data_IF_194290365232
#
_entry.id   IF_194290365232
#
_cell.length_a   1.000
_cell.length_b   1.000
_cell.length_c   1.000
_cell.angle_alpha   90.00
_cell.angle_beta   90.00
_cell.angle_gamma   90.00
#
_symmetry.space_group_name_H-M   'P 1'
#
loop_
_entity.id
_entity.type
_entity.pdbx_description
1 polymer ?
#
# COMPACT_ATOMS: atom_id res chain seq x y z
N UNK A 1 -31.89 -21.01 13.78
CA UNK A 1 -30.58 -20.84 14.26
C UNK A 1 -31.00 -20.02 15.87
N UNK A 2 -30.20 -20.73 17.19
CA UNK A 2 -30.59 -20.06 18.15
C UNK A 2 -29.78 -18.72 18.00
N UNK A 3 -30.00 -17.41 18.66
CA UNK A 3 -29.60 -16.65 19.02
C UNK A 3 -28.01 -16.35 19.62
N UNK A 4 -27.62 -18.06 20.27
CA UNK A 4 -26.29 -18.34 20.50
C UNK A 4 -25.81 -18.94 19.78
N UNK A 5 -26.08 -19.93 18.77
CA UNK A 5 -25.56 -20.30 17.32
C UNK A 5 -25.08 -19.24 16.40
N UNK A 6 -25.88 -18.15 16.63
CA UNK A 6 -25.40 -16.84 15.35
C UNK A 6 -24.72 -16.09 15.86
N UNK A 7 -24.50 -16.12 17.13
CA UNK A 7 -23.56 -15.54 17.83
C UNK A 7 -21.96 -15.92 17.73
N UNK A 8 -21.96 -17.24 18.12
CA UNK A 8 -20.79 -18.17 17.96
C UNK A 8 -20.56 -18.38 16.58
N UNK A 9 -21.54 -18.38 15.75
CA UNK A 9 -20.62 -17.53 14.00
C UNK A 9 -20.61 -16.77 13.82
N UNK A 10 -20.89 -15.92 14.47
CA UNK A 10 -20.44 -14.52 14.26
C UNK A 10 -19.09 -13.94 14.48
N UNK A 11 -18.27 -14.64 16.22
CA UNK A 11 -17.68 -14.64 16.59
C UNK A 11 -16.31 -15.24 15.85
N UNK A 12 -16.69 -16.30 15.23
CA UNK A 12 -15.68 -17.51 14.59
C UNK A 12 -15.40 -16.61 12.98
N UNK A 13 -16.72 -15.77 13.00
CA UNK A 13 -16.46 -14.78 11.39
C UNK A 13 -15.09 -13.76 11.54
N UNK A 14 -15.29 -13.29 12.57
CA UNK A 14 -15.14 -12.06 13.25
C UNK A 14 -13.30 -12.69 13.06
N UNK A 15 -13.12 -13.51 14.10
CA UNK A 15 -11.44 -14.40 14.53
C UNK A 15 -10.82 -13.94 12.74
N UNK A 16 -11.84 -15.12 11.67
CA UNK A 16 -10.66 -15.44 10.41
C UNK A 16 -10.81 -14.12 9.91
N UNK A 17 -11.29 -12.92 9.79
CA UNK A 17 -11.42 -11.73 9.50
C UNK A 17 -10.07 -10.97 9.69
N UNK A 18 -10.21 -10.93 11.25
CA UNK A 18 -8.63 -11.16 12.44
C UNK A 18 -7.46 -11.15 11.34
N UNK A 19 -7.73 -12.38 11.66
CA UNK A 19 -6.33 -13.66 11.16
C UNK A 19 -5.85 -12.90 9.72
N UNK A 20 -7.11 -12.92 8.77
CA UNK A 20 -7.08 -12.61 7.44
C UNK A 20 -6.24 -11.08 7.07
N UNK A 21 -6.56 -10.29 8.11
CA UNK A 21 -6.14 -8.78 7.96
C UNK A 21 -4.96 -8.60 8.62
N UNK A 22 -4.47 -9.87 9.80
CA UNK A 22 -2.90 -9.64 9.95
C UNK A 22 -1.91 -10.19 9.21
N UNK A 23 -2.30 -11.15 8.81
CA UNK A 23 -1.61 -11.94 7.25
C UNK A 23 -1.50 -10.65 6.07
N UNK A 24 -2.62 -10.15 5.75
CA UNK A 24 -2.60 -8.78 4.77
C UNK A 24 -1.66 -7.81 4.73
N UNK A 25 -1.52 -7.57 6.50
CA UNK A 25 -1.02 -6.58 7.06
C UNK A 25 0.46 -6.74 6.70
N UNK A 26 1.04 -7.99 7.23
CA UNK A 26 2.11 -8.73 7.21
C UNK A 26 2.97 -8.83 5.75
N UNK A 27 2.20 -9.21 4.89
CA UNK A 27 2.74 -9.17 3.58
C UNK A 27 3.09 -7.58 3.25
N UNK A 28 1.62 -7.28 3.20
CA UNK A 28 2.10 -6.03 3.05
C UNK A 28 3.32 -5.13 3.45
N UNK A 29 3.53 -4.96 4.35
CA UNK A 29 4.81 -4.20 4.86
C UNK A 29 6.01 -5.02 4.79
N UNK A 30 6.29 -6.43 4.90
CA UNK A 30 7.42 -7.14 4.25
C UNK A 30 7.66 -6.84 2.69
N UNK A 31 6.80 -6.44 1.46
CA UNK A 31 6.87 -6.01 0.12
C UNK A 31 7.21 -4.59 0.27
N UNK A 32 6.75 -3.53 1.27
CA UNK A 32 7.00 -2.23 1.08
C UNK A 32 8.53 -2.32 1.54
N UNK A 33 9.21 -3.11 2.73
CA UNK A 33 10.06 -3.16 3.00
C UNK A 33 11.12 -3.67 2.21
N UNK A 34 11.11 -4.23 0.88
CA UNK A 34 11.73 -5.06 0.15
C UNK A 34 11.50 -3.86 -1.29
N UNK A 35 10.53 -3.78 -1.10
CA UNK A 35 10.55 -2.08 -2.45
C UNK A 35 11.48 -1.18 -2.21
N UNK A 36 11.30 -0.20 -0.74
CA UNK A 36 12.24 0.43 -0.18
C UNK A 36 13.58 0.11 -0.67
N UNK A 37 13.57 -1.17 -0.27
CA UNK A 37 15.20 -1.38 -0.24
C UNK A 37 15.99 -1.52 -1.38
N UNK A 38 15.03 -1.97 -2.73
CA UNK A 38 15.46 -2.30 -3.58
C UNK A 38 15.89 -0.44 -4.36
N UNK A 39 14.83 0.27 -4.31
CA UNK A 39 14.99 1.59 -4.55
C UNK A 39 15.88 2.26 -4.04
N UNK A 40 16.34 1.94 -2.54
CA UNK A 40 17.32 3.28 -2.60
C UNK A 40 19.33 1.94 -2.90
N UNK A 41 18.97 1.15 -2.85
CA UNK A 41 19.58 0.71 -3.79
C UNK A 41 20.26 0.93 -5.33
N UNK A 42 19.22 1.33 -5.74
CA UNK A 42 19.01 2.20 -7.51
C UNK A 42 20.20 3.66 -7.67
N UNK A 43 21.07 3.49 -8.61
CA UNK A 43 21.50 4.41 -8.50
C UNK A 43 20.92 5.92 -8.49
N UNK A 44 20.78 6.99 -8.47
CA UNK A 44 20.03 8.18 -8.25
C UNK A 44 19.02 8.37 -9.36
N UNK A 45 19.88 8.23 -10.90
CA UNK A 45 18.91 8.56 -11.48
C UNK A 45 17.38 7.63 -12.01
N UNK A 46 18.26 6.07 -12.18
CA UNK A 46 17.56 4.85 -12.16
C UNK A 46 16.18 5.31 -11.27
N UNK A 47 16.50 5.64 -9.82
CA UNK A 47 15.30 5.31 -8.61
C UNK A 47 14.12 6.80 -9.01
N UNK A 48 15.36 7.64 -9.79
CA UNK A 48 13.81 9.24 -9.32
C UNK A 48 13.35 9.01 -10.89
N UNK A 49 13.56 8.39 -11.94
CA UNK A 49 13.18 7.30 -12.77
C UNK A 49 11.53 6.74 -12.26
N UNK A 50 12.03 5.87 -11.53
CA UNK A 50 11.16 4.76 -11.22
C UNK A 50 9.81 5.57 -10.43
N UNK A 51 10.71 6.38 -9.78
CA UNK A 51 9.52 7.24 -8.90
C UNK A 51 8.93 8.04 -9.36
N UNK A 52 9.13 8.58 -10.58
CA UNK A 52 8.15 9.53 -11.06
C UNK A 52 7.26 8.65 -12.29
N UNK A 53 7.83 7.49 -12.50
CA UNK A 53 6.54 6.69 -13.51
C UNK A 53 6.06 6.71 -12.20
N UNK A 54 5.70 6.23 -10.78
CA UNK A 54 4.67 5.48 -10.20
C UNK A 54 4.17 6.52 -9.78
N UNK A 55 4.45 7.77 -9.65
CA UNK A 55 3.87 9.14 -9.50
C UNK A 55 2.88 9.33 -10.63
N UNK A 56 3.57 9.58 -11.58
CA UNK A 56 2.39 9.48 -12.76
C UNK A 56 1.16 8.03 -13.19
N UNK A 57 1.36 7.35 -12.62
CA UNK A 57 0.72 5.67 -12.88
C UNK A 57 -0.75 6.15 -11.47
N UNK A 58 -0.07 6.61 -10.73
CA UNK A 58 -0.98 7.14 -9.27
C UNK A 58 -2.37 8.06 -9.95
N UNK A 59 -1.45 9.45 -10.65
CA UNK A 59 -2.25 10.09 -10.88
C UNK A 59 -3.59 10.15 -12.39
N UNK A 60 -2.53 8.80 -13.23
CA UNK A 60 -3.73 8.45 -14.31
C UNK A 60 -4.63 7.53 -13.17
N UNK A 61 -4.67 6.79 -12.60
CA UNK A 61 -5.07 5.83 -11.69
C UNK A 61 -6.33 6.84 -11.24
N UNK A 62 -5.84 7.65 -10.50
CA UNK A 62 -6.91 8.70 -9.77
C UNK A 62 -7.73 9.21 -10.49
N UNK A 63 -7.13 10.07 -11.68
CA UNK A 63 -8.03 10.80 -12.70
C UNK A 63 -9.37 9.95 -13.24
N UNK A 64 -8.71 8.58 -13.59
CA UNK A 64 -9.48 7.25 -14.12
C UNK A 64 -10.46 6.90 -13.14
N UNK A 65 -10.49 7.31 -12.01
CA UNK A 65 -11.64 6.87 -10.55
C UNK A 65 -12.26 8.09 -10.90
N UNK A 66 -11.96 9.64 -10.54
CA UNK A 66 -13.02 10.75 -10.90
C UNK A 66 -13.80 10.53 -11.97
N UNK A 67 -13.14 10.29 -12.87
CA UNK A 67 -13.80 10.46 -14.01
C UNK A 67 -15.11 9.28 -14.21
N UNK A 68 -14.72 8.33 -13.41
CA UNK A 68 -16.28 7.20 -12.98
C UNK A 68 -16.71 7.76 -12.02
N UNK A 69 -16.83 8.94 -10.91
CA UNK A 69 -17.18 9.68 -9.78
C UNK A 69 -17.02 8.46 -8.43
N UNK A 70 -16.51 7.28 -8.53
CA UNK A 70 -15.84 6.50 -7.88
C UNK A 70 -15.23 6.63 -6.94
N UNK A 71 -15.79 7.56 -5.71
CA UNK A 71 -14.94 7.70 -4.81
C UNK A 71 -14.56 6.58 -3.45
N UNK A 72 -14.59 5.31 -3.31
CA UNK A 72 -14.56 4.54 -2.92
C UNK A 72 -12.79 4.34 -3.37
N UNK A 73 -12.73 3.97 -5.16
CA UNK A 73 -11.50 3.57 -5.50
C UNK A 73 -10.65 5.05 -5.60
N UNK A 74 -11.12 6.33 -5.80
CA UNK A 74 -10.47 7.52 -5.28
C UNK A 74 -9.46 7.41 -3.91
N UNK A 75 -10.53 6.65 -2.94
CA UNK A 75 -9.81 7.19 -1.37
C UNK A 75 -9.05 5.97 -1.22
N UNK A 76 -9.17 4.57 -1.88
CA UNK A 76 -8.40 3.54 -1.98
C UNK A 76 -6.40 4.16 -2.44
N UNK A 77 -6.85 4.43 -3.97
CA UNK A 77 -5.67 5.10 -4.68
C UNK A 77 -4.97 6.30 -3.83
N UNK A 78 -5.49 7.28 -3.61
CA UNK A 78 -4.66 8.02 -2.41
C UNK A 78 -4.01 7.23 -0.94
N UNK A 79 -4.35 6.73 -0.50
CA UNK A 79 -3.97 5.53 0.92
C UNK A 79 -3.28 5.15 0.14
N UNK A 80 -2.93 4.50 -1.19
CA UNK A 80 -1.56 3.66 -1.16
C UNK A 80 -0.61 5.04 -1.52
N UNK A 81 -1.22 6.12 -2.38
CA UNK A 81 -0.08 6.93 -2.72
C UNK A 81 0.80 7.17 -1.19
N UNK A 82 0.13 7.90 0.28
CA UNK A 82 0.54 7.80 1.06
C UNK A 82 1.73 6.74 1.32
N UNK A 83 1.49 5.81 1.39
CA UNK A 83 2.34 4.83 1.99
C UNK A 83 3.28 4.60 0.75
N UNK A 84 3.11 4.87 -0.46
CA UNK A 84 4.43 4.69 -1.84
C UNK A 84 5.11 6.23 -1.62
N UNK A 85 4.84 7.56 -0.94
CA UNK A 85 5.63 8.47 -0.84
C UNK A 85 6.23 8.52 0.37
N UNK A 86 6.02 7.69 0.95
CA UNK A 86 6.85 7.28 2.62
C UNK A 86 7.96 6.51 1.84
N UNK A 87 7.98 5.18 1.10
CA UNK A 87 8.71 4.36 0.69
C UNK A 87 9.97 5.44 0.05
N UNK A 88 9.41 6.22 -0.83
CA UNK A 88 10.09 7.24 -1.92
C UNK A 88 10.79 7.63 -0.83
N UNK A 89 10.65 8.76 0.42
CA UNK A 89 11.52 9.56 1.05
C UNK A 89 12.37 8.82 1.70
N UNK A 90 11.82 7.36 2.45
CA UNK A 90 12.85 6.58 2.80
C UNK A 90 14.01 5.56 1.78
N UNK A 91 13.71 6.01 0.73
CA UNK A 91 14.44 5.09 -0.36
C UNK A 91 15.48 6.50 -0.35
N UNK A 92 15.43 7.62 -0.75
CA UNK A 92 15.92 8.86 -1.12
C UNK A 92 16.87 9.06 0.08
N UNK A 93 16.48 9.47 1.44
CA UNK A 93 17.55 9.25 2.11
C UNK A 93 18.43 8.24 2.82
N UNK A 94 18.35 7.07 2.55
CA UNK A 94 19.35 5.83 2.11
C UNK A 94 20.60 6.38 1.27
N UNK A 95 20.50 6.57 0.39
CA UNK A 95 21.22 7.12 -0.74
C UNK A 95 21.81 8.44 -0.50
N UNK A 96 21.36 9.15 0.37
CA UNK A 96 22.42 10.40 1.05
C UNK A 96 23.35 9.58 1.92
N UNK A 97 22.93 9.10 2.52
CA UNK A 97 23.69 8.26 3.46
C UNK A 97 24.85 7.42 3.22
N UNK A 98 24.55 6.73 1.71
CA UNK A 98 25.72 6.15 1.03
C UNK A 98 27.06 6.80 0.37
N UNK A 99 27.44 8.22 0.39
CA UNK A 99 28.06 9.08 -0.18
C UNK A 99 29.15 9.59 1.30
#
# INVERSE_FOLDING_TARGET
MSESELLQALLQRIAALEAREQSLTAASNAYQAIITTILGNLDKTTRDKIITMIEQAHEIAYVRAAQRCDEAKKRKIKQADDVAQRMFMVAQGKASQSR
#
